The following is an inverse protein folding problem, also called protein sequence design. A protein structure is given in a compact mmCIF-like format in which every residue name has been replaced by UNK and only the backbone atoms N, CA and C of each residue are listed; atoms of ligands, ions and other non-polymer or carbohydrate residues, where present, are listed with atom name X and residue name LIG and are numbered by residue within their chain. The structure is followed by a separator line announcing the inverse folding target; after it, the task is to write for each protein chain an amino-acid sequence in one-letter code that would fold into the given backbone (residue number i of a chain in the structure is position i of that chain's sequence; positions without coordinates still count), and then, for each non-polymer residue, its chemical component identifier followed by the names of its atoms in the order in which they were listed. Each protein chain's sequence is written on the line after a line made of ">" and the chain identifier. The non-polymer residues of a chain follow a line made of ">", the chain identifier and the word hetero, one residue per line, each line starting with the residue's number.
data_IF_398225833042
#
_entry.id   IF_398225833042
#
_cell.length_a   1.000
_cell.length_b   1.000
_cell.length_c   1.000
_cell.angle_alpha   90.00
_cell.angle_beta   90.00
_cell.angle_gamma   90.00
#
_symmetry.space_group_name_H-M   'P 1'
#
loop_
_entity.id
_entity.type
_entity.pdbx_description
1 polymer ?
#
# COMPACT_ATOMS: atom_id res chain seq x y z
N UNK A 1 2.43 -2.28 -3.03
CA UNK A 1 3.44 -1.86 -1.73
C UNK A 1 3.07 -1.00 -0.67
N UNK A 2 3.06 0.53 -1.47
CA UNK A 2 2.72 1.99 -0.59
C UNK A 2 1.73 1.50 0.01
N UNK A 3 -0.10 1.45 -0.45
CA UNK A 3 -1.01 1.22 0.57
C UNK A 3 -1.13 -0.06 1.76
N UNK A 4 -0.04 -0.76 1.53
CA UNK A 4 0.20 -1.77 2.44
C UNK A 4 0.92 -1.32 3.79
N UNK A 5 1.94 -0.76 3.23
CA UNK A 5 2.95 -0.34 4.21
C UNK A 5 2.42 0.81 5.27
N UNK A 6 1.55 1.80 4.41
CA UNK A 6 0.94 2.67 4.96
C UNK A 6 -0.05 2.36 6.23
N UNK A 7 -0.45 1.14 5.82
CA UNK A 7 -1.81 1.14 7.20
C UNK A 7 -0.41 0.04 8.25
N UNK A 8 0.04 -0.56 7.89
CA UNK A 8 1.24 -1.25 9.15
C UNK A 8 1.97 -0.11 9.72
N UNK A 9 1.91 0.69 9.39
CA UNK A 9 2.55 2.55 9.72
C UNK A 9 1.69 2.64 10.74
N UNK A 10 0.41 3.22 9.90
CA UNK A 10 -0.26 3.47 11.11
C UNK A 10 -0.85 2.54 12.49
N UNK A 11 -0.56 1.52 12.24
CA UNK A 11 -1.01 1.07 13.32
C UNK A 11 0.04 0.08 14.51
N UNK A 12 1.30 0.26 14.09
CA UNK A 12 1.96 -0.37 14.45
C UNK A 12 3.59 0.56 14.59
N UNK A 13 3.38 1.54 14.26
CA UNK A 13 4.71 2.72 13.79
C UNK A 13 5.04 3.12 15.33
N UNK A 14 4.09 3.19 16.49
CA UNK A 14 4.17 3.92 17.17
C UNK A 14 4.61 2.78 18.53
N UNK A 15 4.18 1.41 18.25
CA UNK A 15 5.03 0.62 19.54
C UNK A 15 6.99 0.20 18.95
N UNK A 16 6.75 0.95 17.85
CA UNK A 16 8.68 0.89 18.00
C UNK A 16 9.45 1.61 18.48
N UNK A 17 8.55 3.19 18.98
CA UNK A 17 9.24 3.66 20.31
C UNK A 17 9.25 2.89 21.63
N UNK A 18 8.67 2.81 22.14
CA UNK A 18 8.90 1.92 23.25
C UNK A 18 9.82 0.47 23.10
N UNK A 19 9.65 -0.80 22.04
CA UNK A 19 10.58 -1.50 21.81
C UNK A 19 11.89 -1.13 21.56
N UNK A 20 12.05 0.25 21.39
CA UNK A 20 13.46 0.69 20.57
C UNK A 20 13.81 0.71 22.29
N UNK A 21 13.25 1.28 23.33
CA UNK A 21 13.79 1.46 25.04
C UNK A 21 13.93 0.21 26.02
N UNK A 22 13.19 -0.76 25.35
CA UNK A 22 13.65 -2.13 25.45
C UNK A 22 13.23 -3.06 25.53
N UNK A 23 14.35 -3.19 24.03
CA UNK A 23 14.58 -4.32 22.96
C UNK A 23 14.41 -5.38 23.64
N UNK A 24 14.63 -5.98 25.04
CA UNK A 24 15.05 -7.47 25.73
C UNK A 24 13.41 -7.44 26.13
N UNK A 25 12.96 -6.71 26.67
CA UNK A 25 11.83 -6.90 27.76
C UNK A 25 12.31 -7.01 29.11
N UNK A 26 13.87 -6.01 29.57
CA UNK A 26 14.66 -6.95 30.93
C UNK A 26 14.03 -5.42 31.93
N UNK A 27 13.19 -4.54 31.38
CA UNK A 27 13.09 -3.66 32.20
C UNK A 27 13.60 -2.17 32.10
N UNK A 28 14.62 -2.46 30.81
CA UNK A 28 15.60 -1.45 30.09
C UNK A 28 14.64 -0.16 30.03
N UNK A 29 15.28 1.04 30.23
CA UNK A 29 14.78 2.25 29.84
C UNK A 29 15.58 3.54 29.09
N UNK A 30 16.18 2.47 27.64
CA UNK A 30 17.05 3.37 27.13
C UNK A 30 17.06 4.81 26.37
N UNK A 31 15.45 4.99 26.21
CA UNK A 31 14.95 6.19 25.76
C UNK A 31 13.83 7.07 26.85
N UNK A 32 14.12 6.29 27.76
CA UNK A 32 12.62 7.08 28.85
C UNK A 32 11.81 6.85 28.64
N UNK A 33 11.25 5.88 27.24
CA UNK A 33 9.73 5.93 26.41
C UNK A 33 9.59 3.95 26.95
N UNK A 34 9.92 3.59 27.80
CA UNK A 34 9.97 1.86 27.69
C UNK A 34 8.05 2.19 28.05
N UNK A 35 7.49 2.90 28.86
CA UNK A 35 5.94 2.60 29.52
C UNK A 35 5.12 3.68 28.36
N UNK A 36 5.75 4.31 27.48
CA UNK A 36 4.77 4.50 26.55
C UNK A 36 3.54 3.70 26.08
N UNK A 37 2.41 3.90 26.21
CA UNK A 37 1.50 3.09 25.41
C UNK A 37 1.53 3.05 24.31
N UNK A 38 1.26 1.50 23.46
CA UNK A 38 1.04 1.59 22.25
C UNK A 38 -0.32 2.59 21.69
N UNK A 39 0.00 3.33 20.54
CA UNK A 39 -0.97 3.96 20.14
C UNK A 39 -1.45 3.30 18.80
N UNK A 40 -2.79 3.16 18.65
CA UNK A 40 -3.11 2.95 16.64
C UNK A 40 -3.30 4.22 16.30
N UNK A 41 -3.29 4.54 15.53
CA UNK A 41 -3.34 5.76 14.87
C UNK A 41 -4.60 5.94 14.02
N UNK A 42 -5.61 6.22 14.61
CA UNK A 42 -6.73 6.03 13.85
C UNK A 42 -7.59 4.64 13.11
N UNK A 43 -7.84 3.68 13.08
CA UNK A 43 -7.23 2.41 12.81
C UNK A 43 -9.16 2.44 11.28
N UNK A 44 -10.05 3.15 11.89
CA UNK A 44 -10.93 3.46 10.86
C UNK A 44 -10.21 4.15 10.02
N UNK A 45 -9.68 4.85 9.92
CA UNK A 45 -8.86 5.61 8.58
C UNK A 45 -8.30 5.07 7.48
N UNK A 46 -8.07 3.69 7.81
CA UNK A 46 -7.01 2.75 6.82
C UNK A 46 -7.45 2.69 5.86
N UNK A 47 -8.68 2.19 5.54
CA UNK A 47 -9.47 2.28 4.19
C UNK A 47 -9.58 3.35 3.71
N UNK A 48 -9.68 4.23 3.79
CA UNK A 48 -10.03 6.35 3.45
C UNK A 48 -8.60 6.41 2.66
N UNK A 49 -7.07 5.82 3.95
CA UNK A 49 -6.22 6.24 3.29
C UNK A 49 -5.61 5.33 1.76
N UNK A 50 -5.66 4.15 2.63
CA UNK A 50 -5.51 3.17 1.42
C UNK A 50 -6.30 2.93 0.09
N UNK A 51 -7.49 3.27 -0.08
CA UNK A 51 -8.28 3.22 -1.57
C UNK A 51 -7.53 4.71 -2.37
N UNK A 52 -7.50 5.65 -1.91
CA UNK A 52 -6.55 6.44 -2.61
C UNK A 52 -5.64 5.77 -3.39
N UNK A 53 -4.69 5.54 -2.39
CA UNK A 53 -3.79 5.49 -2.50
C UNK A 53 -3.71 4.37 -3.53
N UNK A 54 -4.04 3.04 -3.46
CA UNK A 54 -4.46 1.92 -4.64
C UNK A 54 -4.91 2.48 -6.31
N UNK A 55 -5.60 3.55 -5.73
CA UNK A 55 -6.43 4.07 -7.05
C UNK A 55 -5.30 4.78 -8.02
N UNK A 56 -4.84 5.42 -7.34
CA UNK A 56 -3.76 6.19 -8.03
C UNK A 56 -2.67 5.48 -8.10
N UNK A 57 -2.08 4.30 -7.70
CA UNK A 57 -1.50 3.09 -8.36
C UNK A 57 -1.78 2.20 -9.72
N UNK A 58 -3.16 2.29 -9.62
CA UNK A 58 -3.46 1.66 -11.27
C UNK A 58 -3.63 2.93 -11.68
N UNK A 59 -4.39 3.72 -11.84
CA UNK A 59 -3.93 4.74 -12.27
C UNK A 59 -2.53 4.72 -13.47
N UNK A 60 -1.60 4.89 -12.79
CA UNK A 60 -0.28 4.92 -13.12
C UNK A 60 0.30 3.67 -13.72
N UNK A 61 -0.41 3.07 -13.14
CA UNK A 61 0.03 1.61 -13.63
C UNK A 61 -0.04 0.93 -15.52
N UNK A 62 -1.97 1.75 -15.33
CA UNK A 62 -2.49 1.60 -16.88
C UNK A 62 -2.18 2.52 -17.75
N UNK A 63 -1.85 3.87 -16.91
CA UNK A 63 -0.66 5.03 -17.87
C UNK A 63 0.45 4.17 -18.63
N UNK A 64 1.11 3.69 -17.95
CA UNK A 64 2.50 2.87 -18.06
C UNK A 64 2.41 2.27 -18.95
N UNK A 65 1.50 0.91 -18.75
CA UNK A 65 0.93 -0.28 -19.81
C UNK A 65 0.79 0.42 -21.04
N UNK A 66 -0.25 1.63 -21.05
CA UNK A 66 -0.58 1.91 -22.54
C UNK A 66 0.57 2.50 -23.13
N UNK A 67 1.60 3.35 -21.93
CA UNK A 67 2.51 4.19 -23.19
C UNK A 67 3.72 3.41 -23.71
N UNK A 68 3.84 2.14 -22.65
CA UNK A 68 4.57 0.99 -23.27
C UNK A 68 4.09 0.48 -24.69
N UNK A 69 3.13 -0.41 -24.47
CA UNK A 69 2.56 -0.55 -25.86
C UNK A 69 2.24 0.47 -27.27
N UNK A 70 1.88 1.49 -26.74
CA UNK A 70 1.53 2.66 -27.84
C UNK A 70 3.36 3.08 -28.47
N UNK A 71 4.41 2.67 -27.86
CA UNK A 71 5.34 3.01 -28.07
C UNK A 71 6.24 1.64 -28.92
N UNK A 72 5.97 0.85 -28.60
CA UNK A 72 5.94 -0.61 -29.38
C UNK A 72 5.42 -1.16 -30.21
N UNK A 73 4.45 -0.99 -30.42
CA UNK A 73 3.13 -1.61 -31.47
C UNK A 73 2.53 -0.29 -32.07
N UNK A 74 3.15 -0.09 -33.73
CA UNK A 74 2.35 0.60 -34.32
C UNK A 74 1.04 0.95 -34.60
N UNK A 75 0.21 -0.54 -35.02
CA UNK A 75 -0.74 -1.17 -35.32
C UNK A 75 -1.99 -0.56 -33.85
N UNK A 76 -2.52 0.09 -33.65
CA UNK A 76 -3.52 0.58 -32.12
C UNK A 76 -4.07 -0.79 -32.24
N UNK A 77 -5.04 -1.36 -33.44
CA UNK A 77 -6.01 -2.49 -32.95
C UNK A 77 -5.05 -3.77 -31.66
N UNK A 78 -3.51 -3.92 -32.53
CA UNK A 78 -2.98 -5.07 -32.09
C UNK A 78 -2.52 -4.45 -30.60
N UNK A 79 -2.13 -2.99 -30.48
CA UNK A 79 -1.37 -2.58 -29.32
C UNK A 79 -3.26 -2.45 -28.41
N UNK A 80 -3.78 -2.12 -28.60
CA UNK A 80 -5.26 -2.17 -27.31
C UNK A 80 -5.42 -3.74 -27.02
N UNK A 81 -5.46 -4.63 -27.78
CA UNK A 81 -5.37 -6.36 -27.63
C UNK A 81 -4.00 -6.88 -26.80
N UNK A 82 -3.12 -6.22 -26.67
CA UNK A 82 -2.13 -6.43 -26.09
C UNK A 82 -1.77 -5.95 -24.57
N UNK A 83 -2.37 -4.72 -24.44
CA UNK A 83 -2.76 -4.12 -23.42
C UNK A 83 -3.79 -4.47 -22.43
N UNK A 84 -4.69 -5.21 -23.30
CA UNK A 84 -6.52 -5.68 -22.63
C UNK A 84 -6.27 -6.48 -21.18
N UNK A 85 -5.18 -7.85 -21.79
CA UNK A 85 -5.06 -8.72 -20.49
C UNK A 85 -4.37 -7.85 -18.99
N UNK A 86 -3.03 -6.97 -19.60
CA UNK A 86 -2.77 -6.57 -18.39
C UNK A 86 -3.51 -5.21 -17.20
N UNK A 87 -4.56 -4.68 -18.15
CA UNK A 87 -5.61 -3.86 -17.63
C UNK A 87 -6.72 -4.26 -16.60
N UNK A 88 -7.09 -5.57 -16.91
CA UNK A 88 -7.87 -6.88 -16.55
C UNK A 88 -7.18 -7.35 -14.99
N UNK A 89 -5.96 -7.86 -15.65
CA UNK A 89 -5.31 -8.20 -14.38
C UNK A 89 -4.70 -7.20 -13.30
N UNK A 90 -4.66 -6.12 -13.38
CA UNK A 90 -4.65 -5.01 -12.60
C UNK A 90 -6.27 -4.50 -11.74
N UNK A 91 -7.43 -4.71 -12.28
CA UNK A 91 -8.59 -4.58 -12.17
C UNK A 91 -9.28 -5.62 -11.16
N UNK A 92 -8.37 -6.70 -11.62
CA UNK A 92 -8.73 -7.80 -10.64
C UNK A 92 -8.57 -7.72 -9.62
N UNK A 93 -6.62 -7.95 -9.18
CA UNK A 93 -6.21 -7.25 -7.93
C UNK A 93 -6.60 -6.39 -7.37
N UNK A 94 -7.06 -5.21 -7.86
CA UNK A 94 -7.62 -4.39 -7.06
C UNK A 94 -9.13 -4.42 -6.72
N UNK A 95 -9.92 -4.92 -7.21
CA UNK A 95 -10.98 -5.95 -6.86
C UNK A 95 -10.62 -6.84 -5.90
N UNK A 96 -10.43 -7.54 -6.01
CA UNK A 96 -9.71 -8.48 -4.88
C UNK A 96 -9.30 -7.57 -3.19
N UNK A 97 -8.03 -6.31 -3.32
CA UNK A 97 -8.08 -6.18 -2.12
C UNK A 97 -8.79 -5.23 -1.66
N UNK A 98 -10.19 -4.29 -2.61
CA UNK A 98 -10.76 -3.88 -2.30
C UNK A 98 -12.29 -4.75 -1.63
N UNK A 99 -12.09 -5.75 -2.03
CA UNK A 99 -13.18 -7.13 -0.98
C UNK A 99 -12.70 -7.75 0.50
N UNK A 100 -11.20 -7.38 -0.20
CA UNK A 100 -10.12 -7.43 1.63
C UNK A 100 -10.22 -6.27 2.51
N UNK A 101 -10.68 -5.32 2.24
CA UNK A 101 -10.18 -4.01 3.34
C UNK A 101 -11.97 -3.35 3.48
N UNK A 102 -12.75 -3.96 3.10
CA UNK A 102 -14.62 -4.34 3.31
C UNK A 102 -14.57 -5.49 4.01
#
# INVERSE_FOLDING_TARGET
>A
WIAFTVSFAMIDISYAIPLLSDPFGWGWNLLGTAKVPWIRFFPEWVPYVQTPILLVGMALSIITAVTIVRQRIPDKHLAFKSVLPVVIFIMAVIMLFFVLYV
#
